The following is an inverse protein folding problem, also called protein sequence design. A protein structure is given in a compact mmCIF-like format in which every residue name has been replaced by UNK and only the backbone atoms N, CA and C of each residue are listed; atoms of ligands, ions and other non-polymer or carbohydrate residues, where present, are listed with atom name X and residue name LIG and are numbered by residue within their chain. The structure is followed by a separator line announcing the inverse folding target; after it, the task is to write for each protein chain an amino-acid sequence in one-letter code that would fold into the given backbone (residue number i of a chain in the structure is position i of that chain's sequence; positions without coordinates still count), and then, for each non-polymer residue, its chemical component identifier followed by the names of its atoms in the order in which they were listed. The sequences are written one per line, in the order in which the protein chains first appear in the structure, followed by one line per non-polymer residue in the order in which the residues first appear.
data_IF_940678195674
#
_entry.id   IF_940678195674
#
_cell.length_a   1.000
_cell.length_b   1.000
_cell.length_c   1.000
_cell.angle_alpha   90.00
_cell.angle_beta   90.00
_cell.angle_gamma   90.00
#
_symmetry.space_group_name_H-M   'P 1'
#
loop_
_entity.id
_entity.type
_entity.pdbx_description
1 polymer ?
#
# COMPACT_ATOMS: atom_id res chain seq x y z
N UNK A 1 -23.29 19.61 33.43
CA UNK A 1 -22.26 20.52 31.99
C UNK A 1 -21.79 19.23 31.89
N UNK A 2 -21.92 19.47 29.86
CA UNK A 2 -21.15 18.59 28.92
C UNK A 2 -20.45 19.00 28.90
N UNK A 3 -18.56 18.36 28.90
CA UNK A 3 -17.72 18.51 28.15
C UNK A 3 -17.41 17.97 26.80
N UNK A 4 -17.48 19.55 26.04
CA UNK A 4 -17.22 19.34 24.88
C UNK A 4 -15.68 19.41 24.20
N UNK A 5 -15.32 17.74 23.79
CA UNK A 5 -13.94 17.76 23.98
C UNK A 5 -14.01 18.22 22.13
N UNK A 6 -12.86 19.11 22.13
CA UNK A 6 -12.69 19.94 21.07
C UNK A 6 -11.65 19.04 20.03
N UNK A 7 -11.94 17.84 19.27
CA UNK A 7 -10.45 16.93 18.90
C UNK A 7 -10.50 18.02 17.91
N UNK A 8 -9.10 18.20 18.04
CA UNK A 8 -8.48 19.25 17.31
C UNK A 8 -7.76 18.47 16.05
N UNK A 9 -8.32 18.70 14.64
CA UNK A 9 -7.71 17.13 13.62
C UNK A 9 -6.13 17.80 14.13
N UNK A 10 -5.47 16.76 13.62
CA UNK A 10 -4.41 16.52 13.50
C UNK A 10 -3.52 17.45 12.81
N UNK A 11 -2.09 18.08 13.19
CA UNK A 11 -1.70 19.01 12.07
C UNK A 11 -1.07 18.63 10.58
N UNK A 12 -1.21 18.74 10.08
CA UNK A 12 -1.07 18.94 8.10
C UNK A 12 0.46 18.54 8.54
N UNK A 13 0.82 17.96 8.12
CA UNK A 13 2.60 17.19 7.35
C UNK A 13 2.97 17.80 6.39
N UNK A 14 4.16 18.59 6.57
CA UNK A 14 4.74 19.56 5.23
C UNK A 14 6.24 18.83 5.57
N UNK A 15 6.79 18.85 4.39
CA UNK A 15 8.45 18.93 4.27
C UNK A 15 8.95 20.07 5.35
N UNK A 16 8.56 21.30 5.44
CA UNK A 16 9.00 22.17 7.09
C UNK A 16 8.25 21.11 8.48
N UNK A 17 7.79 21.02 8.57
CA UNK A 17 7.56 20.00 10.29
C UNK A 17 7.85 18.60 10.08
N UNK A 18 7.99 17.84 9.05
CA UNK A 18 7.46 16.40 9.46
C UNK A 18 8.85 15.88 10.10
N UNK A 19 9.98 16.28 10.03
CA UNK A 19 10.78 16.29 10.68
C UNK A 19 11.30 16.72 12.42
N UNK A 20 10.30 17.41 12.54
CA UNK A 20 9.96 18.29 14.07
C UNK A 20 8.94 17.23 14.83
N UNK A 21 7.63 16.80 13.69
CA UNK A 21 6.80 16.12 14.12
C UNK A 21 7.26 14.61 14.33
N UNK A 22 8.14 14.14 13.81
CA UNK A 22 8.26 12.56 13.57
C UNK A 22 10.38 12.64 13.47
N UNK A 23 10.78 12.51 14.53
CA UNK A 23 12.14 12.66 15.07
C UNK A 23 12.77 11.17 13.85
N UNK A 24 12.01 10.53 13.59
CA UNK A 24 13.05 9.15 12.58
C UNK A 24 12.60 9.05 11.13
N UNK A 25 12.07 10.34 10.85
CA UNK A 25 11.90 10.67 9.11
C UNK A 25 13.22 11.12 8.90
N UNK A 26 13.53 10.91 7.84
CA UNK A 26 15.01 11.00 7.18
C UNK A 26 14.26 11.97 5.98
N UNK A 27 14.73 13.52 6.41
CA UNK A 27 14.54 14.39 5.04
C UNK A 27 15.83 14.49 3.90
N UNK A 28 16.43 13.60 3.72
CA UNK A 28 17.67 13.61 2.80
C UNK A 28 17.16 12.95 1.60
N UNK A 29 15.74 12.14 1.48
CA UNK A 29 15.18 11.88 0.24
C UNK A 29 14.90 12.99 -0.44
N UNK A 30 13.88 13.69 0.44
CA UNK A 30 13.21 15.10 -0.16
C UNK A 30 14.17 15.87 -0.59
N UNK A 31 15.86 16.23 0.09
CA UNK A 31 16.18 16.82 -0.20
C UNK A 31 17.26 16.18 -1.23
N UNK A 32 17.01 15.50 -2.17
CA UNK A 32 17.66 15.30 -3.06
C UNK A 32 16.68 14.89 -4.39
N UNK A 33 15.57 15.08 -3.81
CA UNK A 33 14.42 15.16 -4.88
C UNK A 33 14.13 16.53 -4.91
N UNK A 34 14.56 17.51 -4.20
CA UNK A 34 14.21 19.32 -4.04
C UNK A 34 15.45 20.02 -3.10
N UNK A 35 15.84 20.83 -3.76
CA UNK A 35 17.56 20.87 -3.01
C UNK A 35 17.16 21.64 -1.64
N UNK A 36 17.52 21.40 -0.37
CA UNK A 36 17.57 22.57 0.84
C UNK A 36 18.28 21.00 2.02
N UNK A 37 19.42 21.32 2.18
CA UNK A 37 20.19 21.53 3.72
C UNK A 37 19.59 20.34 4.51
N UNK A 38 20.59 19.23 4.39
CA UNK A 38 21.27 18.90 5.71
C UNK A 38 20.54 18.15 6.96
N UNK A 39 21.72 16.60 7.02
CA UNK A 39 21.20 15.81 8.20
C UNK A 39 20.56 14.28 8.21
N UNK A 40 21.34 13.40 8.32
CA UNK A 40 20.94 12.24 8.95
C UNK A 40 21.06 11.87 10.40
N UNK A 41 20.05 11.23 10.12
CA UNK A 41 20.15 10.19 11.66
C UNK A 41 19.51 8.88 12.00
N UNK A 42 20.24 8.34 12.58
CA UNK A 42 19.89 6.58 13.02
C UNK A 42 18.90 6.36 14.08
N UNK A 43 18.03 4.83 13.34
CA UNK A 43 17.54 3.99 13.81
C UNK A 43 17.62 3.85 15.51
N UNK A 44 16.70 4.00 16.01
CA UNK A 44 16.48 3.63 17.28
C UNK A 44 15.69 2.02 17.51
N UNK A 45 16.70 1.34 18.29
CA UNK A 45 16.01 -0.24 18.17
C UNK A 45 14.89 -0.33 19.46
N UNK A 46 13.72 0.04 19.66
CA UNK A 46 12.51 -0.10 20.31
C UNK A 46 12.25 -1.69 20.19
N UNK A 47 11.44 -2.27 21.29
CA UNK A 47 11.28 -3.61 21.55
C UNK A 47 9.92 -3.70 21.34
N UNK A 48 9.37 -2.88 20.37
CA UNK A 48 8.11 -3.05 19.71
C UNK A 48 7.62 -3.96 18.72
N UNK A 49 9.04 -4.63 18.14
CA UNK A 49 8.94 -5.79 17.50
C UNK A 49 9.13 -7.41 18.45
N UNK A 50 9.15 -7.38 19.79
CA UNK A 50 9.37 -8.23 20.65
C UNK A 50 7.93 -9.38 20.27
N UNK A 51 8.35 -11.05 19.42
CA UNK A 51 7.65 -11.39 19.72
C UNK A 51 6.80 -11.54 18.02
N UNK A 52 7.28 -11.20 17.35
CA UNK A 52 7.14 -11.41 15.73
C UNK A 52 8.39 -12.05 15.15
N UNK A 53 7.96 -12.73 14.04
CA UNK A 53 8.55 -13.79 13.03
C UNK A 53 9.93 -12.96 12.56
N UNK A 54 11.28 -13.42 12.78
CA UNK A 54 11.86 -12.55 12.16
C UNK A 54 12.32 -11.81 10.84
N UNK A 55 11.66 -13.18 9.83
CA UNK A 55 11.60 -11.81 8.83
C UNK A 55 10.65 -10.56 8.04
N UNK A 56 9.70 -11.13 8.91
CA UNK A 56 8.37 -9.44 9.40
C UNK A 56 9.26 -8.77 9.81
N UNK A 57 9.92 -9.29 11.20
CA UNK A 57 10.84 -7.76 11.83
C UNK A 57 11.97 -7.40 10.91
N UNK A 58 12.82 -8.17 9.68
CA UNK A 58 13.45 -7.68 9.03
C UNK A 58 13.03 -6.55 8.13
N UNK A 59 12.09 -7.32 7.53
CA UNK A 59 11.15 -6.70 6.54
C UNK A 59 10.03 -4.96 7.32
N UNK A 60 10.48 -4.98 8.45
CA UNK A 60 10.06 -3.41 9.02
C UNK A 60 11.27 -2.71 8.98
N UNK A 61 12.20 -2.39 8.87
CA UNK A 61 13.15 -1.72 8.10
C UNK A 61 13.41 -1.00 6.63
N UNK A 62 12.43 -1.97 5.95
CA UNK A 62 12.14 -1.67 4.43
C UNK A 62 12.06 -0.13 5.03
N UNK A 63 12.50 0.99 3.79
CA UNK A 63 12.29 2.50 3.76
C UNK A 63 10.86 3.03 3.29
N UNK A 64 10.05 3.25 3.83
CA UNK A 64 8.90 3.60 3.09
C UNK A 64 9.08 5.24 2.73
N UNK A 65 8.60 5.90 1.83
CA UNK A 65 8.58 7.17 1.21
C UNK A 65 7.62 7.79 1.94
N UNK A 66 7.53 8.64 2.74
CA UNK A 66 6.53 9.46 3.55
C UNK A 66 6.32 10.80 2.53
N UNK A 67 4.69 10.89 2.67
CA UNK A 67 3.76 11.87 1.95
C UNK A 67 3.31 13.19 2.44
N UNK A 68 3.03 14.30 2.04
CA UNK A 68 2.07 15.24 2.18
C UNK A 68 0.66 14.60 1.75
N UNK A 69 -0.34 15.39 1.81
CA UNK A 69 -1.95 14.92 1.71
C UNK A 69 -1.92 14.82 0.38
N UNK A 70 -1.10 15.64 -0.62
CA UNK A 70 -1.25 15.82 -2.11
C UNK A 70 -0.41 15.35 -2.76
N UNK A 71 0.21 14.02 -2.46
CA UNK A 71 0.91 12.32 -2.79
C UNK A 71 2.44 13.38 -2.87
N UNK A 72 2.84 14.61 -2.50
CA UNK A 72 4.27 14.87 -2.56
C UNK A 72 5.37 14.23 -1.26
N UNK A 73 6.06 13.38 -1.79
CA UNK A 73 7.60 12.85 -1.44
C UNK A 73 7.98 14.20 -0.06
N UNK A 74 7.80 13.92 0.95
CA UNK A 74 8.58 14.38 2.05
C UNK A 74 9.39 14.37 2.56
N UNK A 75 9.85 13.34 2.69
CA UNK A 75 10.66 12.29 3.83
C UNK A 75 10.92 11.22 3.20
N UNK A 76 11.60 10.07 4.01
CA UNK A 76 11.06 8.39 4.25
C UNK A 76 11.49 8.24 5.36
N UNK A 77 11.16 6.88 6.03
CA UNK A 77 11.09 6.51 7.63
C UNK A 77 11.26 5.09 7.24
N UNK A 78 11.59 4.54 8.06
CA UNK A 78 10.89 2.72 8.46
C UNK A 78 9.67 2.41 8.16
N UNK A 79 9.15 1.25 7.64
CA UNK A 79 7.97 0.60 7.54
C UNK A 79 7.36 0.62 8.81
N UNK A 80 8.34 0.57 10.06
CA UNK A 80 7.77 0.22 11.39
C UNK A 80 7.07 1.84 11.62
N UNK A 81 7.99 2.50 11.56
CA UNK A 81 7.49 3.56 12.17
C UNK A 81 6.43 4.66 11.30
N UNK A 82 6.36 4.10 10.21
CA UNK A 82 4.99 3.95 9.56
C UNK A 82 3.78 3.80 9.73
N UNK A 83 3.30 2.45 10.10
CA UNK A 83 2.27 1.31 10.33
C UNK A 83 2.56 1.29 11.75
N UNK A 84 2.90 2.41 12.63
CA UNK A 84 2.17 2.57 14.57
C UNK A 84 1.22 3.59 14.37
N UNK A 85 -0.04 3.31 14.75
CA UNK A 85 -1.02 4.18 15.32
C UNK A 85 -0.75 5.44 15.88
N UNK A 86 0.77 5.08 16.94
CA UNK A 86 1.11 6.48 17.35
C UNK A 86 1.49 7.47 16.44
N UNK A 87 1.84 7.39 15.45
CA UNK A 87 2.74 8.19 14.82
C UNK A 87 1.59 8.54 13.68
N UNK A 88 0.63 7.34 12.67
CA UNK A 88 -0.85 7.73 12.33
C UNK A 88 -1.41 8.49 12.85
N UNK A 89 -1.90 8.38 14.20
CA UNK A 89 -2.49 9.06 14.56
C UNK A 89 -1.90 10.76 14.44
N UNK A 90 -0.73 10.62 14.61
CA UNK A 90 -0.25 12.31 14.71
C UNK A 90 -0.57 13.13 12.96
N UNK A 91 -0.52 12.33 12.46
CA UNK A 91 -0.52 12.32 10.81
C UNK A 91 0.04 11.76 10.02
N UNK A 92 1.23 10.74 10.17
CA UNK A 92 2.02 10.21 9.60
C UNK A 92 1.96 9.06 7.90
N UNK A 93 1.75 10.01 6.61
CA UNK A 93 1.46 8.99 6.04
C UNK A 93 2.25 8.63 5.25
N UNK A 94 2.30 7.50 4.51
CA UNK A 94 3.53 7.02 3.10
C UNK A 94 2.88 6.93 1.69
N UNK A 95 3.63 6.19 0.55
CA UNK A 95 2.96 5.54 -0.65
C UNK A 95 3.10 4.33 -0.31
N UNK A 96 2.03 3.94 -1.18
CA UNK A 96 1.97 2.28 -1.38
C UNK A 96 1.03 2.43 -2.71
N UNK A 97 1.03 0.82 -2.57
CA UNK A 97 0.40 0.34 -3.81
C UNK A 97 -0.48 -0.73 -3.81
N UNK A 98 -1.64 -0.76 -4.50
CA UNK A 98 -2.73 -2.23 -4.63
C UNK A 98 -2.75 -2.81 -5.93
N UNK A 99 -2.14 -4.12 -6.28
CA UNK A 99 -2.25 -4.43 -7.45
C UNK A 99 -3.35 -5.57 -7.23
N UNK A 100 -4.28 -5.57 -8.79
CA UNK A 100 -5.18 -6.74 -9.12
C UNK A 100 -5.03 -7.03 -10.17
N UNK A 101 -5.05 -8.44 -9.89
CA UNK A 101 -4.09 -9.42 -11.56
C UNK A 101 -5.21 -10.33 -11.47
N UNK A 102 -5.82 -9.66 -13.02
CA UNK A 102 -7.00 -10.82 -13.64
C UNK A 102 -6.13 -11.91 -14.57
N UNK A 103 -6.36 -12.66 -14.17
CA UNK A 103 -6.27 -13.60 -15.49
C UNK A 103 -7.05 -13.75 -16.80
N UNK A 104 -6.62 -14.47 -17.93
CA UNK A 104 -7.69 -14.60 -19.15
C UNK A 104 -8.53 -14.57 -19.14
N UNK A 105 -9.54 -15.48 -18.30
CA UNK A 105 -10.99 -15.46 -18.07
C UNK A 105 -11.21 -14.56 -17.02
N UNK A 106 -10.85 -12.92 -16.74
CA UNK A 106 -11.45 -12.42 -16.01
C UNK A 106 -11.15 -12.60 -14.69
N UNK A 107 -10.69 -13.30 -13.89
CA UNK A 107 -11.00 -13.81 -12.62
C UNK A 107 -10.00 -13.17 -11.96
N UNK A 108 -10.06 -12.84 -10.82
CA UNK A 108 -9.47 -11.83 -10.18
C UNK A 108 -8.36 -12.92 -9.29
N UNK A 109 -7.00 -12.50 -9.37
CA UNK A 109 -5.98 -13.33 -8.28
C UNK A 109 -6.27 -12.71 -6.74
N UNK A 110 -6.65 -13.02 -5.77
CA UNK A 110 -6.43 -12.83 -3.95
C UNK A 110 -5.17 -13.74 -3.64
N UNK A 111 -5.10 -13.06 -2.26
CA UNK A 111 -3.97 -13.94 -1.64
C UNK A 111 -4.75 -13.31 -0.29
N UNK A 112 -4.35 -14.53 0.83
CA UNK A 112 -4.79 -14.75 2.16
C UNK A 112 -3.51 -14.22 2.39
N UNK A 113 -3.50 -13.37 3.53
CA UNK A 113 -2.42 -12.97 4.14
C UNK A 113 -1.96 -13.90 4.88
N UNK A 114 -0.41 -14.40 5.09
CA UNK A 114 -0.23 -15.46 6.28
C UNK A 114 0.06 -14.76 7.64
N UNK A 115 0.02 -15.78 8.51
CA UNK A 115 -0.22 -15.52 9.90
C UNK A 115 0.72 -14.79 10.66
N UNK A 116 1.97 -14.85 9.84
CA UNK A 116 3.49 -14.24 10.58
C UNK A 116 3.34 -12.54 10.11
N UNK A 117 2.48 -12.23 9.14
CA UNK A 117 1.90 -10.68 9.01
C UNK A 117 1.91 -9.64 10.20
N UNK A 118 2.62 -8.35 10.35
CA UNK A 118 2.30 -8.02 11.22
C UNK A 118 1.21 -7.31 11.46
N UNK A 119 0.74 -6.42 10.32
CA UNK A 119 -0.72 -5.60 9.96
C UNK A 119 -1.90 -6.52 9.39
N UNK A 120 -2.81 -6.87 10.30
CA UNK A 120 -3.95 -7.50 9.40
C UNK A 120 -3.37 -9.38 8.67
N UNK A 121 -2.82 -9.96 10.14
CA UNK A 121 -2.61 -11.68 9.52
C UNK A 121 -3.96 -11.89 9.29
N UNK A 122 -4.08 -13.56 8.54
CA UNK A 122 -4.88 -14.13 7.90
C UNK A 122 -6.04 -13.36 7.36
N UNK A 123 -6.07 -12.28 7.06
CA UNK A 123 -7.02 -11.39 6.15
C UNK A 123 -6.76 -11.67 4.76
N UNK A 124 -8.19 -11.92 3.35
CA UNK A 124 -8.11 -12.06 2.23
C UNK A 124 -8.16 -10.74 1.95
N UNK A 125 -7.54 -10.60 0.62
CA UNK A 125 -7.01 -9.26 -0.11
C UNK A 125 -7.30 -9.67 -1.44
N UNK A 126 -6.69 -8.16 -1.99
CA UNK A 126 -6.59 -8.42 -3.36
C UNK A 126 -5.31 -8.31 -3.83
N UNK A 127 -4.54 -8.87 -5.03
CA UNK A 127 -3.51 -9.69 -5.84
C UNK A 127 -2.38 -9.53 -4.77
N UNK A 128 -1.55 -8.35 -4.35
CA UNK A 128 -0.78 -7.90 -3.84
C UNK A 128 -0.62 -6.53 -3.14
N UNK A 129 -0.16 -6.28 -1.99
CA UNK A 129 -0.42 -4.42 -1.38
C UNK A 129 1.15 -4.47 -0.64
N UNK A 130 1.82 -3.47 -1.00
CA UNK A 130 2.66 -2.86 -0.22
C UNK A 130 3.25 -1.78 -0.86
N UNK A 131 4.70 -1.54 -0.69
CA UNK A 131 5.24 -0.13 -0.78
C UNK A 131 6.54 -0.20 -1.68
N UNK A 132 6.56 0.97 -2.34
CA UNK A 132 7.10 1.49 -2.93
C UNK A 132 8.30 2.41 -2.01
N UNK A 133 9.49 1.72 -2.16
CA UNK A 133 11.29 1.84 -1.49
C UNK A 133 11.38 3.58 -1.89
N UNK A 134 12.12 4.23 -0.89
CA UNK A 134 12.58 5.77 -0.40
C UNK A 134 13.72 5.31 -1.40
N UNK A 135 14.19 4.66 -3.02
CA UNK A 135 15.47 4.37 -3.58
C UNK A 135 15.16 4.92 -4.70
N UNK A 136 16.30 5.32 -5.66
CA UNK A 136 16.08 5.66 -6.95
C UNK A 136 15.62 4.92 -7.43
N UNK A 137 14.60 5.39 -8.03
CA UNK A 137 13.98 4.42 -9.88
C UNK A 137 12.27 4.02 -9.05
N UNK A 138 12.30 3.94 -7.79
CA UNK A 138 11.13 3.92 -6.85
C UNK A 138 10.05 4.99 -6.54
N UNK A 139 10.97 5.87 -6.28
CA UNK A 139 10.12 7.34 -5.53
C UNK A 139 9.56 7.80 -6.27
N UNK A 140 9.78 9.15 -6.99
CA UNK A 140 8.53 9.44 -7.95
C UNK A 140 8.28 11.05 -7.42
N UNK A 141 8.67 12.13 -7.61
CA UNK A 141 8.09 13.18 -7.09
C UNK A 141 7.02 13.81 -8.14
N UNK A 142 6.84 13.12 -9.43
CA UNK A 142 5.95 13.86 -10.23
C UNK A 142 4.76 12.39 -10.65
N UNK A 143 3.55 12.15 -10.89
CA UNK A 143 2.79 11.59 -10.90
C UNK A 143 3.12 10.40 -11.60
N UNK A 144 3.34 10.81 -13.25
CA UNK A 144 4.41 9.98 -13.82
C UNK A 144 5.85 8.92 -13.45
N UNK A 145 6.20 9.98 -12.72
CA UNK A 145 7.76 8.99 -12.32
C UNK A 145 6.97 8.09 -11.06
N UNK A 146 5.61 8.77 -10.48
CA UNK A 146 5.31 7.88 -9.40
C UNK A 146 4.66 6.66 -9.52
N UNK A 147 4.24 6.61 -10.69
CA UNK A 147 3.25 6.01 -11.13
C UNK A 147 4.23 4.69 -11.61
N UNK A 148 5.40 5.14 -12.63
CA UNK A 148 6.65 3.53 -12.72
C UNK A 148 7.00 3.77 -11.68
N UNK A 149 8.00 4.35 -10.65
CA UNK A 149 8.38 3.81 -9.21
C UNK A 149 7.39 2.78 -8.61
N UNK A 150 6.24 3.13 -8.77
CA UNK A 150 5.30 1.94 -7.34
C UNK A 150 5.15 0.80 -8.83
N UNK A 151 5.34 0.75 -10.18
CA UNK A 151 4.75 -0.47 -10.93
C UNK A 151 6.07 -0.89 -11.07
N UNK A 152 7.41 -0.58 -11.04
CA UNK A 152 8.49 -1.31 -10.43
C UNK A 152 8.55 -2.15 -8.76
N UNK A 153 8.14 -1.30 -8.02
CA UNK A 153 7.79 -1.85 -6.26
C UNK A 153 6.69 -3.27 -6.78
N UNK A 154 5.86 -2.90 -7.20
CA UNK A 154 4.59 -4.16 -7.67
C UNK A 154 4.70 -5.32 -8.39
N UNK A 155 5.68 -4.94 -9.53
CA UNK A 155 6.66 -6.33 -9.62
C UNK A 155 7.58 -6.97 -9.16
N UNK A 156 8.20 -6.29 -8.03
CA UNK A 156 9.72 -6.75 -7.11
C UNK A 156 8.90 -7.29 -5.92
N UNK A 157 7.34 -7.31 -5.82
CA UNK A 157 6.73 -7.21 -4.64
C UNK A 157 5.73 -8.60 -5.00
N UNK A 158 5.56 -8.56 -6.50
CA UNK A 158 4.71 -9.81 -6.62
C UNK A 158 5.83 -10.83 -6.97
N UNK A 159 7.44 -10.79 -7.35
CA UNK A 159 7.96 -11.64 -7.38
C UNK A 159 8.15 -12.53 -6.09
N UNK A 160 8.40 -11.21 -5.21
CA UNK A 160 8.91 -11.50 -3.67
C UNK A 160 7.78 -12.48 -2.96
N UNK A 161 6.44 -12.27 -3.01
CA UNK A 161 5.61 -12.53 -2.18
C UNK A 161 4.25 -14.07 -2.93
N UNK A 162 4.62 -13.90 -4.21
CA UNK A 162 3.75 -14.71 -4.84
C UNK A 162 4.38 -14.88 -6.28
N UNK A 163 5.85 -15.28 -6.28
CA UNK A 163 6.69 -16.18 -6.98
C UNK A 163 6.71 -15.96 -8.62
N UNK A 164 6.19 -14.68 -8.41
CA UNK A 164 5.25 -14.20 -10.03
C UNK A 164 6.59 -13.31 -10.88
N UNK A 165 7.09 -14.80 -11.70
CA UNK A 165 8.50 -13.45 -12.27
C UNK A 165 8.41 -12.48 -13.35
N UNK A 166 9.37 -11.29 -13.12
CA UNK A 166 9.02 -10.04 -14.04
C UNK A 166 8.73 -10.54 -15.23
N UNK A 167 8.81 -11.13 -16.41
CA UNK A 167 8.75 -11.79 -17.51
C UNK A 167 7.22 -11.66 -17.58
N UNK A 168 6.86 -12.25 -16.90
CA UNK A 168 5.07 -12.67 -17.02
C UNK A 168 3.86 -11.33 -17.17
N UNK A 169 5.07 -10.11 -16.04
CA UNK A 169 3.98 -9.23 -15.96
C UNK A 169 5.27 -7.79 -15.88
N UNK A 170 5.50 -7.58 -17.42
CA UNK A 170 6.26 -6.49 -17.80
C UNK A 170 5.67 -5.39 -17.74
N UNK A 171 6.68 -4.34 -16.93
CA UNK A 171 5.82 -2.93 -16.34
C UNK A 171 5.09 -2.16 -17.37
N UNK A 172 4.81 -2.38 -18.76
CA UNK A 172 3.83 -1.65 -20.33
C UNK A 172 2.85 -1.98 -19.88
N UNK A 173 3.03 -3.29 -18.98
CA UNK A 173 1.22 -4.08 -18.46
C UNK A 173 0.39 -3.31 -18.05
N UNK A 174 0.96 -3.30 -16.70
CA UNK A 174 0.53 -2.36 -15.73
C UNK A 174 0.28 -1.09 -15.95
N UNK A 175 -1.71 -1.07 -15.92
CA UNK A 175 -2.53 0.16 -16.11
C UNK A 175 -2.72 0.53 -14.33
N UNK A 176 -2.31 2.28 -14.46
CA UNK A 176 -2.76 3.07 -13.26
C UNK A 176 -4.33 3.63 -13.38
N UNK A 177 -4.57 3.33 -12.81
CA UNK A 177 -6.49 4.09 -12.44
C UNK A 177 -6.45 4.98 -11.62
N UNK A 178 -5.79 4.75 -10.61
CA UNK A 178 -6.19 6.13 -9.78
C UNK A 178 -5.44 6.10 -8.08
N UNK A 179 -5.62 6.89 -7.28
CA UNK A 179 -5.06 7.24 -6.03
C UNK A 179 -6.14 7.08 -5.21
N UNK A 180 -5.92 6.05 -3.80
CA UNK A 180 -7.14 6.43 -2.88
C UNK A 180 -5.82 6.80 -1.22
N UNK A 181 -6.71 8.17 -1.07
CA UNK A 181 -6.24 8.13 0.47
C UNK A 181 -7.28 7.70 1.65
N UNK A 182 -6.61 6.29 2.07
CA UNK A 182 -7.67 6.17 3.52
C UNK A 182 -6.52 5.66 4.44
N UNK A 183 -7.36 5.69 6.07
CA UNK A 183 -6.36 4.95 7.26
C UNK A 183 -7.70 3.96 7.76
N UNK A 184 -6.52 2.97 8.09
CA UNK A 184 -6.96 1.82 8.78
C UNK A 184 -6.11 0.92 9.72
N UNK A 185 -6.98 1.33 11.30
CA UNK A 185 -6.27 0.43 12.42
C UNK A 185 -6.64 -1.18 11.73
N UNK A 186 -5.04 -1.78 12.28
CA UNK A 186 -4.84 -3.37 12.12
C UNK A 186 -5.43 -3.94 13.56
N UNK A 187 -4.34 -3.53 14.53
CA UNK A 187 -4.84 -3.48 16.13
C UNK A 187 -4.76 -2.19 17.01
N UNK A 188 -4.54 -2.37 18.13
CA UNK A 188 -4.76 -1.38 18.84
C UNK A 188 -3.10 -0.44 18.99
N UNK A 189 -1.81 -1.08 18.08
CA UNK A 189 -0.88 -0.87 17.92
C UNK A 189 -0.69 -0.33 16.53
N UNK A 190 -0.86 -1.25 15.33
CA UNK A 190 -0.52 -1.36 14.47
C UNK A 190 -1.33 -1.06 13.23
N UNK A 191 -1.21 -0.09 12.41
CA UNK A 191 -2.49 -0.08 11.47
C UNK A 191 -1.53 0.65 9.78
N UNK A 192 -2.60 1.08 9.14
CA UNK A 192 -1.91 1.74 7.61
C UNK A 192 -2.80 3.26 7.74
N UNK A 193 -2.03 4.19 7.23
CA UNK A 193 -2.23 5.56 6.55
C UNK A 193 -1.59 5.82 5.27
N UNK A 194 -2.21 5.68 4.18
CA UNK A 194 -1.59 5.87 2.53
C UNK A 194 -2.30 5.98 2.03
N UNK A 195 -1.76 6.94 0.70
CA UNK A 195 -1.81 7.25 -0.35
C UNK A 195 -1.10 5.87 -1.41
N UNK A 196 -2.47 5.46 -2.11
CA UNK A 196 -2.68 3.72 -2.15
C UNK A 196 -2.79 3.86 -4.15
N UNK A 197 -1.81 3.65 -5.02
CA UNK A 197 -1.86 3.21 -6.03
C UNK A 197 -2.42 2.16 -6.90
N UNK A 198 -4.06 2.59 -7.31
CA UNK A 198 -4.40 1.14 -7.91
C UNK A 198 -4.04 0.94 -9.15
N UNK A 199 -3.35 -0.55 -9.20
CA UNK A 199 -2.78 -1.00 -10.78
C UNK A 199 -3.50 -2.19 -10.78
N UNK A 200 -3.82 -2.11 -12.09
CA UNK A 200 -4.45 -3.23 -12.79
C UNK A 200 -3.09 -4.15 -14.00
N UNK A 201 -3.47 -5.48 -13.91
CA UNK A 201 -2.42 -6.23 -14.80
C UNK A 201 -3.51 -7.38 -15.66
N UNK A 202 -3.51 -7.12 -16.72
CA UNK A 202 -3.98 -9.19 -17.12
C UNK A 202 -2.93 -9.81 -17.70
N UNK A 203 -2.66 -10.76 -16.63
CA UNK A 203 -1.47 -11.98 -17.33
C UNK A 203 -2.42 -13.36 -16.34
N UNK A 204 -1.46 -14.56 -17.28
CA UNK A 204 -1.79 -15.98 -16.59
C UNK A 204 -0.25 -16.28 -16.29
N UNK A 205 -0.36 -16.21 -15.02
CA UNK A 205 0.53 -16.50 -14.31
C UNK A 205 1.06 -17.75 -13.34
N UNK A 206 2.27 -17.90 -13.40
CA UNK A 206 2.89 -19.15 -12.27
C UNK A 206 2.49 -18.84 -10.85
N UNK A 207 2.09 -18.94 -9.90
CA UNK A 207 2.72 -19.12 -8.34
C UNK A 207 3.59 -19.94 -7.91
N UNK A 208 4.73 -19.58 -7.15
CA UNK A 208 5.04 -19.97 -6.04
C UNK A 208 5.13 -19.33 -4.88
N UNK A 209 4.14 -18.83 -4.30
CA UNK A 209 3.65 -18.44 -2.88
C UNK A 209 5.22 -18.35 -1.99
N UNK A 210 5.44 -17.38 -1.54
CA UNK A 210 5.85 -17.21 0.20
C UNK A 210 5.31 -17.32 1.28
N UNK A 211 5.52 -18.51 1.79
CA UNK A 211 4.79 -18.84 3.03
C UNK A 211 4.67 -17.99 4.12
N UNK A 212 5.87 -16.90 4.45
CA UNK A 212 5.91 -15.86 5.48
C UNK A 212 5.42 -14.48 5.17
N UNK A 213 4.54 -14.59 3.32
CA UNK A 213 4.00 -13.17 3.02
C UNK A 213 2.39 -13.82 2.98
N UNK A 214 1.95 -15.07 2.18
CA UNK A 214 1.03 -15.21 1.75
C UNK A 214 0.90 -16.77 2.34
N UNK A 215 -0.69 -17.33 2.80
CA UNK A 215 -1.44 -18.60 3.27
C UNK A 215 -1.55 -19.31 2.31
N UNK A 216 -2.07 -18.20 1.37
CA UNK A 216 -3.37 -19.42 0.45
C UNK A 216 -3.67 -18.49 -0.80
N UNK A 217 -3.97 -18.61 -1.61
CA UNK A 217 -4.64 -18.02 -3.02
C UNK A 217 -5.91 -18.58 -3.59
N UNK A 218 -6.67 -17.19 -4.07
CA UNK A 218 -7.73 -18.12 -4.74
C UNK A 218 -7.87 -16.90 -6.21
N UNK A 219 -8.09 -17.56 -7.19
CA UNK A 219 -8.79 -16.89 -8.81
C UNK A 219 -10.46 -16.70 -8.58
N UNK A 220 -11.05 -16.26 -8.17
CA UNK A 220 -12.43 -15.69 -8.11
C UNK A 220 -12.56 -14.89 -9.40
N UNK A 221 -14.19 -14.86 -9.56
CA UNK A 221 -14.61 -14.24 -10.45
C UNK A 221 -15.37 -13.04 -9.57
N UNK A 222 -16.30 -11.86 -10.43
CA UNK A 222 -16.82 -10.80 -9.66
C UNK A 222 -18.15 -11.35 -8.10
N UNK A 223 -18.81 -12.79 -8.96
CA UNK A 223 -19.91 -13.11 -8.36
C UNK A 223 -19.41 -13.85 -7.05
N UNK A 224 -18.67 -14.87 -7.54
CA UNK A 224 -17.73 -15.17 -6.36
C UNK A 224 -17.43 -14.53 -5.26
N UNK A 225 -16.59 -13.55 -5.46
CA UNK A 225 -16.04 -12.75 -4.20
C UNK A 225 -17.05 -12.10 -3.78
N UNK A 226 -18.62 -11.99 -4.36
CA UNK A 226 -19.71 -10.85 -3.81
C UNK A 226 -19.85 -12.55 -2.43
N UNK A 227 -20.47 -13.42 -2.94
CA UNK A 227 -20.17 -14.35 -1.95
C UNK A 227 -19.63 -14.68 -1.28
N UNK A 228 -18.16 -15.02 -1.47
CA UNK A 228 -17.05 -15.11 -0.41
C UNK A 228 -17.06 -13.54 1.00
N UNK A 229 -17.49 -12.53 0.71
CA UNK A 229 -18.05 -11.27 1.26
C UNK A 229 -18.59 -11.83 2.21
N UNK A 230 -20.18 -12.84 2.01
CA UNK A 230 -21.38 -12.60 2.63
C UNK A 230 -20.77 -14.34 3.53
N UNK A 231 -19.84 -14.88 3.36
CA UNK A 231 -19.17 -15.95 3.83
C UNK A 231 -18.75 -15.73 5.50
N UNK A 232 -19.74 -16.17 6.57
CA UNK A 232 -19.25 -16.14 7.83
C UNK A 232 -17.66 -17.08 7.77
N UNK A 233 -16.76 -16.78 9.01
CA UNK A 233 -15.54 -16.89 9.11
C UNK A 233 -14.33 -16.19 8.11
N UNK A 234 -14.76 -15.51 6.96
CA UNK A 234 -13.98 -14.92 6.09
C UNK A 234 -13.53 -13.90 6.44
N UNK A 235 -12.46 -12.86 7.02
CA UNK A 235 -11.72 -11.79 7.11
C UNK A 235 -11.41 -10.90 6.07
N UNK A 236 -11.92 -10.17 5.35
CA UNK A 236 -10.74 -9.09 4.64
C UNK A 236 -10.23 -7.78 4.69
N UNK A 237 -9.21 -7.38 4.31
CA UNK A 237 -8.50 -6.36 4.51
C UNK A 237 -9.23 -5.04 4.33
N UNK A 238 -9.56 -3.96 5.17
CA UNK A 238 -9.95 -2.67 5.47
C UNK A 238 -10.08 -1.94 3.83
N UNK A 239 -8.78 -1.88 3.40
CA UNK A 239 -8.95 -1.14 1.80
C UNK A 239 -9.41 -2.22 0.93
N UNK A 240 -8.91 -3.04 0.84
CA UNK A 240 -9.49 -4.23 0.08
C UNK A 240 -11.41 -4.65 0.01
N UNK A 241 -12.53 -4.38 0.68
CA UNK A 241 -13.42 -4.27 0.93
C UNK A 241 -13.90 -2.78 0.55
N UNK A 242 -13.29 -1.33 0.71
CA UNK A 242 -13.30 -0.48 0.16
C UNK A 242 -13.54 -0.40 -0.83
N UNK A 243 -12.40 -0.56 -1.41
CA UNK A 243 -11.95 -0.06 -2.65
C UNK A 243 -13.62 -1.41 -3.67
N UNK A 244 -13.48 -2.75 -3.47
CA UNK A 244 -14.23 -3.93 -3.73
C UNK A 244 -15.79 -2.89 -3.82
N UNK A 245 -16.27 -2.51 -3.14
CA UNK A 245 -17.79 -1.78 -2.82
C UNK A 245 -17.99 -0.27 -3.07
N UNK A 246 -16.67 0.40 -3.64
CA UNK A 246 -16.96 1.60 -4.20
C UNK A 246 -16.82 1.69 -5.84
N UNK A 247 -15.47 0.94 -6.36
CA UNK A 247 -15.40 0.90 -7.70
C UNK A 247 -14.62 -0.25 -8.07
N UNK A 248 -14.46 -1.43 -7.67
CA UNK A 248 -14.10 -2.32 -8.29
C UNK A 248 -14.74 -3.31 -9.23
N UNK A 249 -15.90 -3.38 -8.79
CA UNK A 249 -17.13 -4.00 -9.44
C UNK A 249 -17.67 -3.66 -10.30
N UNK A 250 -17.21 -2.39 -10.55
CA UNK A 250 -18.06 -1.52 -11.46
C UNK A 250 -17.17 -1.57 -13.10
N UNK A 251 -15.88 -1.49 -12.76
CA UNK A 251 -14.62 -1.47 -13.34
C UNK A 251 -14.26 -3.01 -13.95
N UNK A 252 -14.57 -4.25 -13.19
CA UNK A 252 -14.32 -5.01 -13.67
C UNK A 252 -15.59 -5.66 -13.97
N UNK A 253 -16.75 -4.94 -14.40
CA UNK A 253 -17.63 -5.00 -15.45
C UNK A 253 -17.55 -4.86 -17.02
N UNK A 254 -16.31 -3.64 -17.04
CA UNK A 254 -16.31 -3.44 -18.40
C UNK A 254 -14.47 -3.84 -18.94
N UNK A 255 -13.87 -5.02 -18.08
CA UNK A 255 -12.85 -5.33 -18.39
C UNK A 255 -12.89 -6.03 -19.95
N UNK A 256 -11.68 -5.70 -20.61
CA UNK A 256 -11.41 -6.12 -21.82
C UNK A 256 -12.46 -5.16 -22.86
N UNK A 257 -13.13 -4.11 -22.41
CA UNK A 257 -13.75 -3.20 -23.42
C UNK A 257 -13.06 -1.65 -22.95
N UNK A 258 -13.42 -0.89 -24.09
CA UNK A 258 -13.10 0.55 -24.22
C UNK A 258 -13.70 1.25 -23.15
N UNK A 259 -14.91 0.87 -22.28
CA UNK A 259 -15.83 1.76 -21.17
C UNK A 259 -14.73 1.19 -20.02
N UNK A 260 -14.02 0.43 -19.96
CA UNK A 260 -12.42 0.74 -18.85
C UNK A 260 -11.66 2.22 -18.96
N UNK A 261 -11.06 2.18 -20.38
CA UNK A 261 -10.38 3.48 -20.28
C UNK A 261 -10.75 4.63 -19.50
N UNK A 262 -11.47 4.97 -19.22
CA UNK A 262 -12.11 6.29 -18.75
C UNK A 262 -11.93 6.72 -17.24
N UNK A 263 -12.08 5.12 -16.86
CA UNK A 263 -10.93 5.33 -15.12
C UNK A 263 -9.62 5.22 -15.13
N UNK A 264 -9.02 5.17 -16.15
CA UNK A 264 -7.67 4.45 -15.68
C UNK A 264 -7.02 6.46 -15.95
N UNK A 265 -5.81 6.58 -15.29
CA UNK A 265 -5.02 7.83 -15.64
C UNK A 265 -5.79 8.92 -14.68
N UNK A 266 -6.71 9.03 -13.74
CA UNK A 266 -7.12 9.58 -12.70
C UNK A 266 -5.81 10.43 -12.04
N UNK A 267 -5.32 12.02 -12.48
CA UNK A 267 -4.94 12.73 -11.54
C UNK A 267 -5.53 13.38 -9.83
N UNK A 268 -6.65 13.40 -9.77
CA UNK A 268 -7.11 13.56 -8.45
C UNK A 268 -7.03 12.50 -7.33
N UNK A 269 -6.75 12.71 -5.99
CA UNK A 269 -6.84 11.44 -5.20
C UNK A 269 -8.22 11.49 -4.60
N UNK A 270 -8.63 9.98 -4.61
CA UNK A 270 -10.13 9.84 -3.79
C UNK A 270 -9.55 9.67 -2.32
N UNK A 271 -10.03 10.43 -1.91
CA UNK A 271 -10.10 10.65 0.00
C UNK A 271 -11.24 9.57 0.50
N UNK A 272 -10.77 8.34 0.61
CA UNK A 272 -12.18 7.14 1.84
C UNK A 272 -12.14 7.15 3.02
#
# INVERSE_FOLDING_TARGET
MSATTTITAPPRITADNVASLFPDVDTSLAREVFPAAGGNPSVQEGGELAGYDEEQVRLMEEVCIVLDDDDKPIGSASKKTCHLMTNIDKGLLHRAFSVFLFDSKNRLLLQQRASEKITFPDMWTNTCCSHPLGVPGETGAQLDAAVLGVKRAAQRKLEQELGIKPEQVPLDKFEYFTRIHYKAPSDGKWGEHEIDYILFIQADVDLNENPNEVRDTRYVSADELKVMFEQPGLKFTPWFKLICNSMLFEWWSHLGTAALDKYKGETEIRRM
#
